data_IF_778789174342
#
_entry.id   IF_778789174342
#
_cell.length_a   1.000
_cell.length_b   1.000
_cell.length_c   1.000
_cell.angle_alpha   90.00
_cell.angle_beta   90.00
_cell.angle_gamma   90.00
#
_symmetry.space_group_name_H-M   'P 1'
#
loop_
_entity.id
_entity.type
_entity.pdbx_description
1 polymer ?
#
# COMPACT_ATOMS: atom_id res chain seq x y z
N UNK A 1 -1.21 -1.91 7.55
CA UNK A 1 -0.90 -0.38 7.83
C UNK A 1 -1.95 0.28 8.98
N UNK A 2 -3.36 1.09 8.29
CA UNK A 2 -4.12 1.74 8.97
C UNK A 2 -4.16 0.83 10.76
N UNK A 3 -4.70 -0.30 10.61
CA UNK A 3 -5.01 -1.40 11.78
C UNK A 3 -3.88 -0.86 12.49
N UNK A 4 -2.58 -0.87 12.56
CA UNK A 4 -1.46 -0.72 13.21
C UNK A 4 -1.15 0.58 13.85
N UNK A 5 -1.78 1.53 13.13
CA UNK A 5 -1.64 3.13 14.01
C UNK A 5 -3.10 3.08 14.76
N UNK A 6 -4.21 2.51 13.94
CA UNK A 6 -5.39 2.30 15.13
C UNK A 6 -4.97 1.65 16.43
N UNK A 7 -4.42 0.56 16.31
CA UNK A 7 -4.12 0.01 17.57
C UNK A 7 -2.64 0.72 18.27
N UNK A 8 -1.77 1.93 17.94
CA UNK A 8 -0.82 2.24 18.64
C UNK A 8 -1.53 2.87 20.20
N UNK A 9 -0.88 2.72 21.41
CA UNK A 9 -0.96 3.62 22.29
C UNK A 9 -0.86 5.36 22.27
N UNK A 10 -1.83 5.97 22.41
CA UNK A 10 -1.73 7.45 22.56
C UNK A 10 -0.07 8.05 23.18
N UNK A 11 0.33 9.07 22.23
CA UNK A 11 1.52 9.67 22.53
C UNK A 11 2.75 8.70 21.91
N UNK A 12 2.33 7.94 20.97
CA UNK A 12 3.22 6.92 19.84
C UNK A 12 3.70 7.54 19.18
N UNK A 13 5.10 7.39 18.56
CA UNK A 13 5.81 8.31 17.58
C UNK A 13 5.92 7.39 16.20
N UNK A 14 5.09 7.88 15.04
CA UNK A 14 5.09 7.52 13.24
C UNK A 14 5.46 8.19 12.82
N UNK A 15 6.41 7.11 12.00
CA UNK A 15 7.59 7.76 11.07
C UNK A 15 6.83 7.26 9.66
N UNK A 16 6.00 8.19 8.65
CA UNK A 16 6.28 7.72 7.50
C UNK A 16 7.45 8.53 6.44
N UNK A 17 8.26 7.35 5.90
CA UNK A 17 9.28 7.13 5.43
C UNK A 17 9.03 7.41 3.68
N UNK A 18 9.58 8.41 3.19
CA UNK A 18 9.06 8.19 1.83
C UNK A 18 7.27 8.70 1.50
N UNK A 19 7.17 9.82 2.28
CA UNK A 19 5.67 10.21 2.53
C UNK A 19 5.02 10.51 1.06
N UNK A 20 5.95 11.44 0.22
CA UNK A 20 5.72 12.63 -0.38
C UNK A 20 4.56 13.12 -0.08
N UNK A 21 3.51 13.14 -0.20
CA UNK A 21 2.29 14.14 0.26
C UNK A 21 1.85 13.42 1.66
N UNK A 22 1.92 12.41 2.34
CA UNK A 22 1.66 11.63 2.86
C UNK A 22 0.90 10.22 2.60
N UNK A 23 1.45 9.50 3.11
CA UNK A 23 0.94 7.63 2.78
C UNK A 23 -0.04 7.20 3.17
N UNK A 24 -1.17 8.32 4.51
CA UNK A 24 -1.91 7.21 5.18
C UNK A 24 -2.59 8.16 5.70
N UNK A 25 -4.27 8.88 5.62
CA UNK A 25 -4.75 9.22 6.58
C UNK A 25 -4.82 9.06 8.12
N UNK A 26 -5.21 9.75 9.01
CA UNK A 26 -5.80 9.34 10.16
C UNK A 26 -6.43 10.47 11.07
N UNK A 27 -7.22 10.02 12.24
CA UNK A 27 -8.00 10.89 13.20
C UNK A 27 -7.17 10.81 14.49
N UNK A 28 -6.10 10.12 14.39
CA UNK A 28 -5.29 9.98 15.74
C UNK A 28 -4.61 11.08 15.85
N UNK A 29 -5.11 12.35 16.87
CA UNK A 29 -4.43 13.52 17.19
C UNK A 29 -3.83 13.25 18.06
N UNK A 30 -3.48 12.25 18.56
CA UNK A 30 -2.92 11.64 20.30
C UNK A 30 -1.36 11.26 19.83
N UNK A 31 -1.37 10.95 18.36
CA UNK A 31 0.14 10.84 17.73
C UNK A 31 0.80 11.42 17.43
N UNK A 32 1.96 11.60 17.40
CA UNK A 32 3.57 11.73 17.08
C UNK A 32 3.60 11.69 15.71
N UNK A 33 3.24 11.84 14.76
CA UNK A 33 3.63 11.55 13.35
C UNK A 33 4.53 12.89 12.70
N UNK A 34 5.49 11.58 12.06
CA UNK A 34 6.72 12.49 11.44
C UNK A 34 6.42 12.08 10.13
N UNK A 35 6.99 12.67 9.06
CA UNK A 35 7.02 12.70 7.78
C UNK A 35 7.64 12.83 6.53
N UNK A 36 8.57 11.62 6.43
CA UNK A 36 9.83 12.21 5.75
C UNK A 36 9.54 12.03 4.07
N UNK A 37 10.71 13.10 3.27
CA UNK A 37 10.67 12.84 1.81
C UNK A 37 11.90 13.59 1.48
N UNK A 38 12.39 13.11 0.62
CA UNK A 38 13.66 14.10 -0.18
C UNK A 38 13.06 15.65 -0.35
N UNK A 39 12.09 14.95 -0.71
CA UNK A 39 11.57 16.84 -1.21
C UNK A 39 9.93 16.56 -0.30
N UNK A 40 9.46 18.27 0.36
CA UNK A 40 8.38 18.30 0.94
C UNK A 40 7.40 18.42 -0.29
N UNK A 41 6.47 17.55 -0.71
CA UNK A 41 5.70 17.93 -1.49
C UNK A 41 4.14 18.84 -0.50
N UNK A 42 3.22 18.92 -1.52
CA UNK A 42 2.02 19.33 -0.89
C UNK A 42 1.22 18.27 -0.11
N UNK A 43 1.30 18.78 1.30
CA UNK A 43 1.05 17.91 2.47
C UNK A 43 -0.61 17.62 2.57
N UNK A 44 -0.56 16.46 2.50
CA UNK A 44 -2.02 16.12 2.17
C UNK A 44 -2.38 15.25 3.31
N UNK A 45 -2.05 16.08 5.12
CA UNK A 45 -2.64 15.37 6.16
C UNK A 45 -1.81 15.63 7.55
N UNK A 46 -2.51 15.72 8.69
CA UNK A 46 -1.42 15.92 9.81
C UNK A 46 -0.09 15.31 9.47
N UNK A 47 0.52 15.99 10.82
CA UNK A 47 1.94 15.69 10.71
C UNK A 47 3.03 16.72 10.62
N UNK A 48 4.30 16.03 11.27
CA UNK A 48 4.88 17.23 11.10
C UNK A 48 6.13 16.89 9.78
N UNK A 49 5.98 17.45 8.64
CA UNK A 49 6.79 17.16 7.15
C UNK A 49 8.56 17.73 7.53
N UNK A 50 9.05 16.36 7.07
CA UNK A 50 10.64 16.95 7.14
C UNK A 50 11.07 16.73 5.72
N UNK A 51 12.30 17.45 5.46
CA UNK A 51 13.22 17.06 4.22
C UNK A 51 14.01 16.48 4.52
N UNK A 52 14.51 15.19 4.21
CA UNK A 52 15.82 14.50 4.48
C UNK A 52 15.63 12.78 3.59
N UNK A 53 16.81 12.94 3.48
CA UNK A 53 17.73 11.59 2.68
C UNK A 53 16.84 10.28 3.55
N UNK A 54 16.14 9.13 3.66
CA UNK A 54 16.19 8.01 3.80
C UNK A 54 17.37 7.98 4.62
N UNK A 55 18.26 7.83 3.47
CA UNK A 55 19.71 7.28 4.01
C UNK A 55 20.48 7.67 5.51
N UNK A 56 20.12 8.95 5.66
CA UNK A 56 20.63 9.98 6.35
C UNK A 56 19.51 10.89 7.67
N UNK A 57 18.27 10.15 7.88
CA UNK A 57 17.53 10.47 8.81
C UNK A 57 17.86 11.45 9.96
N UNK A 58 17.19 12.68 10.19
CA UNK A 58 18.04 13.43 11.47
C UNK A 58 16.75 13.40 12.46
N UNK A 59 16.91 11.88 13.22
CA UNK A 59 16.24 11.43 14.10
C UNK A 59 17.26 10.96 15.11
N UNK A 60 17.40 11.14 16.17
CA UNK A 60 18.33 10.10 17.54
C UNK A 60 17.48 8.76 16.94
N UNK A 61 18.67 7.49 17.49
CA UNK A 61 18.72 6.12 17.48
C UNK A 61 17.29 5.90 18.67
N UNK A 62 16.62 4.83 18.40
CA UNK A 62 15.36 4.80 19.07
C UNK A 62 14.36 5.64 19.19
N UNK A 63 13.91 6.38 18.18
CA UNK A 63 12.73 7.22 18.04
C UNK A 63 11.95 6.86 17.92
N UNK A 64 11.17 6.23 17.40
CA UNK A 64 10.01 5.65 16.46
C UNK A 64 9.25 4.21 17.36
N UNK A 65 8.22 4.24 17.48
CA UNK A 65 7.49 3.01 17.93
C UNK A 65 7.11 2.39 16.22
N UNK A 66 6.46 2.90 15.46
CA UNK A 66 6.33 2.90 14.26
C UNK A 66 6.90 3.77 12.73
N UNK A 67 7.45 2.80 12.16
CA UNK A 67 7.73 3.19 11.16
C UNK A 67 7.04 2.68 9.67
N UNK A 68 6.17 3.47 8.95
CA UNK A 68 5.80 3.21 7.80
C UNK A 68 6.44 2.94 6.25
N UNK A 69 6.62 2.45 5.36
CA UNK A 69 7.44 2.88 4.05
C UNK A 69 5.90 2.26 3.36
N UNK A 70 5.46 2.99 2.46
CA UNK A 70 4.18 2.64 1.63
C UNK A 70 4.01 2.88 0.13
N UNK A 71 5.28 2.24 -0.44
CA UNK A 71 5.49 2.16 -2.07
C UNK A 71 6.83 3.39 -2.03
N UNK A 72 7.66 3.41 -1.23
CA UNK A 72 8.48 4.61 -1.22
C UNK A 72 10.10 3.60 -1.30
N UNK A 73 10.40 2.22 -0.75
CA UNK A 73 11.55 1.07 -1.08
C UNK A 73 11.54 1.41 -1.88
N UNK A 74 11.10 1.28 -2.95
CA UNK A 74 11.04 0.83 -4.87
C UNK A 74 12.13 1.98 -5.30
N UNK A 75 11.97 3.30 -4.84
CA UNK A 75 12.23 4.31 -5.30
C UNK A 75 13.76 4.69 -4.70
N UNK A 76 14.30 3.66 -3.98
CA UNK A 76 15.57 4.33 -2.62
C UNK A 76 17.00 3.91 -3.97
N UNK A 77 17.20 5.25 -3.61
CA UNK A 77 18.69 4.51 -4.25
C UNK A 77 19.73 4.16 -3.50
N UNK A 78 19.90 4.43 -2.21
CA UNK A 78 20.84 3.87 -0.85
C UNK A 78 19.86 2.74 -0.24
N UNK A 79 19.18 1.94 -0.68
CA UNK A 79 18.27 1.13 0.35
C UNK A 79 18.73 0.45 1.46
N UNK A 80 20.27 0.13 0.92
CA UNK A 80 20.77 -0.67 2.12
C UNK A 80 20.91 0.27 3.83
N UNK A 81 21.54 1.71 3.05
CA UNK A 81 22.14 3.11 4.04
C UNK A 81 20.23 3.63 4.57
N UNK A 82 19.66 2.99 4.22
CA UNK A 82 18.05 3.92 4.22
C UNK A 82 17.42 2.51 5.19
N UNK A 83 17.84 1.14 5.35
CA UNK A 83 16.98 0.72 5.77
C UNK A 83 18.01 0.05 7.33
N UNK A 84 19.30 0.51 7.24
CA UNK A 84 20.31 0.85 8.49
C UNK A 84 19.36 1.96 9.46
N UNK A 85 19.26 2.98 8.58
CA UNK A 85 18.65 4.31 9.87
C UNK A 85 17.32 3.71 10.08
N UNK A 86 16.64 2.99 9.18
CA UNK A 86 15.33 2.52 9.84
C UNK A 86 15.34 1.69 11.23
N UNK A 87 16.78 0.81 10.97
CA UNK A 87 16.89 -0.33 12.25
C UNK A 87 17.55 0.75 13.50
N UNK A 88 18.39 1.97 13.03
CA UNK A 88 19.14 2.65 14.48
C UNK A 88 17.73 3.28 14.92
N UNK A 89 16.73 4.03 14.04
CA UNK A 89 15.89 5.13 14.44
C UNK A 89 14.37 4.48 14.94
N UNK A 90 14.60 3.14 14.82
CA UNK A 90 13.37 2.26 15.44
C UNK A 90 13.59 2.08 16.78
N UNK A 91 12.54 2.11 17.83
CA UNK A 91 12.54 1.48 19.11
C UNK A 91 12.90 0.15 19.51
N UNK A 92 13.38 -0.06 20.68
CA UNK A 92 13.59 -1.72 20.80
C UNK A 92 11.65 -1.97 21.42
N UNK A 93 11.80 -3.01 20.66
CA UNK A 93 9.94 -3.79 20.67
C UNK A 93 8.65 -2.78 19.02
N UNK A 94 9.84 -1.91 18.62
CA UNK A 94 8.78 -1.15 17.58
C UNK A 94 8.30 -2.16 16.80
N UNK A 95 7.60 -1.70 15.78
CA UNK A 95 7.12 -2.21 14.19
C UNK A 95 7.32 -1.91 13.17
N UNK A 96 7.96 -2.38 12.19
CA UNK A 96 8.20 -1.81 10.76
C UNK A 96 7.38 -2.46 9.83
N UNK A 97 6.52 -1.17 8.67
CA UNK A 97 5.51 -1.72 8.09
C UNK A 97 6.10 -1.47 6.61
N UNK A 98 5.84 -2.77 5.40
CA UNK A 98 6.59 -1.90 4.81
C UNK A 98 5.60 -2.44 3.28
N UNK A 99 5.55 -2.25 2.12
CA UNK A 99 4.42 -2.03 0.85
C UNK A 99 5.17 -1.80 -0.21
N UNK A 100 5.46 -2.66 -0.45
CA UNK A 100 6.42 -2.23 -2.17
C UNK A 100 5.55 -3.65 -3.32
N UNK A 101 5.46 -3.09 -4.55
CA UNK A 101 5.24 -3.58 -6.01
C UNK A 101 6.01 -4.63 -6.34
N UNK A 102 5.29 -5.87 -6.58
CA UNK A 102 6.34 -7.16 -7.27
C UNK A 102 6.55 -7.02 -8.90
N UNK A 103 7.92 -6.72 -9.09
CA UNK A 103 7.93 -6.15 -10.62
C UNK A 103 7.83 -7.00 -11.38
N UNK A 104 7.33 -8.23 -11.59
CA UNK A 104 7.05 -9.02 -12.20
C UNK A 104 5.69 -9.55 -12.46
N UNK A 105 4.61 -8.47 -11.66
CA UNK A 105 3.61 -8.50 -11.92
C UNK A 105 2.74 -8.14 -13.36
N UNK A 106 1.79 -8.11 -13.61
CA UNK A 106 1.28 -7.49 -14.78
C UNK A 106 0.83 -5.90 -14.50
N UNK A 107 0.51 -5.86 -13.12
CA UNK A 107 -0.12 -4.25 -12.55
C UNK A 107 1.51 -3.31 -12.91
N UNK A 108 2.76 -4.13 -12.56
CA UNK A 108 3.72 -3.11 -12.66
C UNK A 108 4.14 -2.65 -14.01
N UNK A 109 3.94 -3.89 -14.73
CA UNK A 109 4.67 -4.01 -16.26
C UNK A 109 3.85 -2.78 -17.06
N UNK A 110 2.30 -2.53 -16.80
CA UNK A 110 1.44 -1.36 -16.91
C UNK A 110 1.65 -0.60 -16.66
N UNK A 111 1.91 -0.18 -15.40
CA UNK A 111 2.58 1.14 -14.48
C UNK A 111 4.28 1.62 -15.22
N UNK A 112 5.26 0.80 -15.57
CA UNK A 112 6.29 1.33 -15.82
C UNK A 112 5.96 1.37 -17.62
N UNK A 113 5.29 0.99 -18.71
CA UNK A 113 4.81 0.71 -19.82
C UNK A 113 3.93 2.43 -19.98
N UNK A 114 2.91 2.77 -19.04
CA UNK A 114 2.51 3.94 -19.22
C UNK A 114 3.75 5.23 -18.46
N UNK A 115 4.09 5.15 -17.76
CA UNK A 115 5.50 5.98 -17.09
C UNK A 115 6.45 6.40 -18.19
N UNK A 116 6.83 7.58 -18.04
CA UNK A 116 7.76 8.27 -18.97
C UNK A 116 9.54 8.39 -18.22
N UNK A 117 9.86 7.10 -17.42
CA UNK A 117 11.29 7.32 -17.11
C UNK A 117 11.71 7.77 -15.18
N UNK A 118 10.75 7.62 -14.15
CA UNK A 118 11.14 8.05 -13.12
C UNK A 118 11.10 6.46 -11.86
N UNK A 119 11.09 5.18 -12.59
CA UNK A 119 11.06 4.29 -12.35
C UNK A 119 11.30 3.62 -10.76
N UNK A 120 10.97 2.32 -10.85
CA UNK A 120 11.18 1.63 -9.65
C UNK A 120 12.53 1.48 -9.83
N UNK A 121 13.73 1.78 -8.85
CA UNK A 121 15.14 1.40 -9.30
C UNK A 121 15.52 0.29 -8.70
N UNK A 122 14.51 0.37 -7.37
CA UNK A 122 14.28 -1.41 -6.72
C UNK A 122 13.33 -2.21 -7.35
N UNK A 123 13.52 -3.13 -8.35
CA UNK A 123 13.12 -3.74 -8.95
C UNK A 123 12.70 -5.24 -7.95
N UNK A 124 11.64 -5.10 -6.98
CA UNK A 124 12.07 -6.38 -6.35
C UNK A 124 10.82 -7.52 -6.81
N UNK A 125 11.71 -9.12 -7.07
CA UNK A 125 11.06 -9.65 -7.63
C UNK A 125 10.45 -11.17 -6.48
N UNK A 126 11.36 -10.73 -4.93
CA UNK A 126 11.10 -11.99 -4.60
C UNK A 126 10.64 -11.46 -3.47
N UNK A 127 9.35 -11.99 -2.81
CA UNK A 127 8.92 -11.46 -1.10
C UNK A 127 9.55 -12.04 -0.25
N UNK A 128 10.38 -13.67 -0.05
CA UNK A 128 11.67 -13.75 0.64
C UNK A 128 12.79 -12.66 0.48
N UNK A 129 13.36 -12.54 -0.64
CA UNK A 129 14.41 -11.92 -0.81
C UNK A 129 14.44 -10.43 0.19
N UNK A 130 13.13 -9.79 -0.28
CA UNK A 130 12.71 -8.65 0.47
C UNK A 130 12.69 -8.52 1.52
N UNK A 131 12.34 -9.61 2.45
CA UNK A 131 11.84 -9.94 3.92
C UNK A 131 13.48 -10.07 4.54
N UNK A 132 13.75 -10.98 3.97
CA UNK A 132 15.46 -11.00 4.50
C UNK A 132 16.22 -10.12 4.35
N UNK A 133 16.12 -8.69 3.40
CA UNK A 133 17.50 -8.18 3.05
C UNK A 133 16.63 -7.13 3.80
N UNK A 134 15.80 -7.00 4.80
CA UNK A 134 15.16 -5.87 5.26
C UNK A 134 15.33 -6.33 7.01
N UNK A 135 15.00 -7.63 7.33
CA UNK A 135 15.34 -8.31 8.41
C UNK A 135 16.70 -8.12 8.85
N UNK A 136 18.02 -9.12 7.72
CA UNK A 136 19.34 -8.19 8.10
C UNK A 136 20.15 -6.95 8.17
N UNK A 137 19.38 -6.14 7.60
CA UNK A 137 19.45 -4.76 7.56
C UNK A 137 19.25 -3.74 8.35
N UNK A 138 17.72 -3.95 9.14
CA UNK A 138 16.88 -3.31 10.30
C UNK A 138 17.20 -4.39 11.34
N UNK A 139 17.56 -5.16 11.43
CA UNK A 139 17.78 -6.24 12.73
C UNK A 139 16.40 -6.83 13.39
N UNK A 140 15.33 -6.25 12.86
CA UNK A 140 13.54 -6.44 12.95
C UNK A 140 13.56 -7.84 12.49
N UNK A 141 12.57 -8.63 13.20
CA UNK A 141 12.38 -9.90 12.61
C UNK A 141 11.05 -10.00 11.85
N UNK A 142 11.37 -10.84 10.90
CA UNK A 142 9.92 -11.04 10.06
C UNK A 142 8.90 -11.35 10.68
N UNK A 143 8.14 -10.90 10.67
CA UNK A 143 6.57 -11.62 11.30
C UNK A 143 5.42 -11.82 10.46
N UNK A 144 5.35 -11.38 9.19
CA UNK A 144 4.75 -12.20 7.71
C UNK A 144 5.11 -10.91 6.71
N UNK A 145 4.12 -11.60 5.18
CA UNK A 145 3.65 -11.50 4.68
C UNK A 145 2.64 -11.53 4.02
N UNK A 146 1.61 -10.38 3.31
CA UNK A 146 0.41 -10.62 3.09
C UNK A 146 0.68 -9.79 1.64
N UNK A 147 -0.31 -10.52 0.54
CA UNK A 147 -0.18 -10.52 -0.92
C UNK A 147 -0.92 -8.77 -1.02
N UNK A 148 -0.63 -8.15 -1.86
CA UNK A 148 -1.36 -6.75 -2.22
C UNK A 148 -2.00 -7.03 -3.52
N UNK A 149 -3.27 -6.07 -3.24
CA UNK A 149 -4.05 -6.84 -4.64
C UNK A 149 -4.45 -5.43 -5.48
N UNK A 150 -3.87 -5.15 -7.07
CA UNK A 150 -3.82 -3.72 -7.56
C UNK A 150 -5.32 -3.41 -7.12
N UNK A 151 -4.88 -1.86 -7.22
CA UNK A 151 -6.29 -0.98 -8.07
C UNK A 151 -6.40 -0.53 -9.01
N UNK A 152 -4.95 -0.93 -10.24
CA UNK A 152 -4.96 0.58 -11.40
C UNK A 152 -5.13 1.31 -11.15
N UNK A 153 -4.86 2.34 -9.64
CA UNK A 153 -5.38 4.09 -9.23
C UNK A 153 -4.70 4.95 -10.43
N UNK A 154 -3.79 4.63 -10.16
CA UNK A 154 -2.48 4.94 -11.47
C UNK A 154 -3.21 5.37 -12.10
N UNK A 155 -4.05 4.60 -13.15
CA UNK A 155 -5.01 4.87 -14.39
C UNK A 155 -5.97 5.79 -14.27
N UNK A 156 -6.71 5.58 -12.79
CA UNK A 156 -8.19 6.37 -12.60
C UNK A 156 -7.77 7.71 -13.08
N UNK A 157 -8.51 8.36 -13.97
CA UNK A 157 -8.91 9.71 -14.63
C UNK A 157 -8.47 10.48 -13.03
N UNK A 158 -9.64 10.43 -12.04
CA UNK A 158 -9.59 11.18 -10.70
C UNK A 158 -8.34 11.44 -10.43
N UNK A 159 -7.11 10.75 -10.03
CA UNK A 159 -5.87 10.90 -9.76
C UNK A 159 -4.43 11.42 -10.55
N UNK A 160 -5.06 11.83 -12.00
CA UNK A 160 -4.52 12.35 -13.20
C UNK A 160 -3.76 13.76 -13.00
N UNK A 161 -2.36 13.80 -12.79
CA UNK A 161 -1.84 15.08 -12.83
C UNK A 161 -1.25 15.31 -14.11
N UNK A 162 -2.32 15.87 -15.12
CA UNK A 162 -2.07 16.94 -16.39
C UNK A 162 -2.83 15.98 -17.38
N UNK A 163 -2.18 15.84 -18.92
CA UNK A 163 -2.65 15.77 -19.99
C UNK A 163 -3.02 14.41 -20.12
N UNK A 164 -3.81 13.61 -20.40
CA UNK A 164 -4.38 12.29 -21.15
C UNK A 164 -3.31 11.79 -22.28
N UNK A 165 -2.80 10.80 -21.46
CA UNK A 165 -1.95 10.12 -22.92
C UNK A 165 -2.65 9.32 -23.63
N UNK A 166 -1.96 9.45 -25.01
CA UNK A 166 -2.53 8.63 -25.86
C UNK A 166 -3.24 7.10 -25.37
N UNK A 167 -1.78 6.70 -24.78
CA UNK A 167 -2.04 5.28 -24.50
C UNK A 167 -3.25 4.70 -23.60
N UNK A 168 -4.10 5.82 -23.02
CA UNK A 168 -4.50 5.75 -21.58
C UNK A 168 -6.04 5.52 -22.37
N UNK A 169 -6.67 5.63 -23.55
CA UNK A 169 -7.92 4.99 -24.65
C UNK A 169 -7.96 3.46 -24.28
N UNK A 170 -6.67 2.75 -24.25
CA UNK A 170 -6.82 1.29 -24.22
C UNK A 170 -7.39 1.01 -22.64
N UNK A 171 -7.60 2.20 -21.30
CA UNK A 171 -7.78 1.74 -20.24
C UNK A 171 -9.59 2.79 -20.02
N UNK A 172 -9.63 3.34 -20.94
CA UNK A 172 -11.08 3.92 -21.29
C UNK A 172 -10.33 5.31 -20.71
N UNK A 173 -9.58 6.25 -21.09
CA UNK A 173 -9.05 7.38 -20.55
C UNK A 173 -9.39 7.10 -18.81
N UNK A 174 -8.92 6.03 -17.85
CA UNK A 174 -9.15 5.71 -16.79
C UNK A 174 -10.46 5.45 -16.47
N UNK A 175 -11.41 5.71 -17.04
CA UNK A 175 -13.03 5.98 -16.36
C UNK A 175 -12.96 4.64 -15.42
N UNK A 176 -13.57 5.16 -14.14
CA UNK A 176 -13.74 4.40 -13.00
C UNK A 176 -14.76 3.52 -13.05
N UNK A 177 -15.69 3.21 -13.72
CA UNK A 177 -16.50 1.94 -14.04
C UNK A 177 -15.92 0.90 -15.11
N UNK A 178 -14.89 1.42 -16.04
CA UNK A 178 -14.28 0.52 -16.80
C UNK A 178 -13.48 -0.25 -15.99
N UNK A 179 -12.23 0.56 -14.61
CA UNK A 179 -11.35 0.11 -13.93
C UNK A 179 -12.07 -0.76 -12.92
N UNK A 180 -13.31 -0.48 -12.34
CA UNK A 180 -13.87 -1.38 -11.58
C UNK A 180 -14.51 -2.67 -12.60
N UNK A 181 -15.02 -2.71 -13.40
CA UNK A 181 -15.10 -3.97 -14.30
C UNK A 181 -13.73 -4.81 -14.46
N UNK A 182 -12.72 -4.21 -15.02
CA UNK A 182 -11.46 -4.58 -15.52
C UNK A 182 -10.86 -5.60 -14.42
N UNK A 183 -10.59 -5.17 -13.41
CA UNK A 183 -10.28 -4.95 -11.90
C UNK A 183 -11.03 -6.40 -11.35
N UNK A 184 -12.15 -6.30 -11.45
CA UNK A 184 -13.16 -7.58 -11.12
C UNK A 184 -12.86 -8.60 -11.99
N UNK A 185 -12.49 -8.33 -13.43
CA UNK A 185 -12.46 -9.66 -14.39
C UNK A 185 -11.13 -9.95 -13.84
N UNK A 186 -10.11 -9.43 -13.68
CA UNK A 186 -8.63 -9.94 -13.69
C UNK A 186 -8.70 -10.48 -11.87
N UNK A 187 -9.49 -10.19 -11.25
CA UNK A 187 -10.02 -11.37 -9.88
C UNK A 187 -10.53 -12.55 -10.40
N UNK A 188 -11.38 -12.65 -11.15
CA UNK A 188 -12.03 -13.68 -11.72
C UNK A 188 -11.60 -14.91 -11.96
N UNK A 189 -9.99 -14.05 -13.05
CA UNK A 189 -9.17 -14.91 -13.92
C UNK A 189 -8.49 -15.61 -12.88
N UNK A 190 -7.77 -14.85 -11.98
CA UNK A 190 -6.99 -15.26 -11.23
C UNK A 190 -7.56 -16.39 -10.36
N UNK A 191 -8.82 -16.14 -9.80
CA UNK A 191 -9.43 -17.17 -9.17
C UNK A 191 -9.82 -18.59 -10.17
N UNK A 192 -10.09 -18.29 -11.31
CA UNK A 192 -10.46 -19.49 -12.11
C UNK A 192 -9.16 -20.17 -12.65
N UNK A 193 -8.41 -19.84 -12.59
CA UNK A 193 -6.76 -20.42 -13.50
C UNK A 193 -5.68 -20.39 -12.75
N UNK A 194 -5.37 -19.45 -11.38
CA UNK A 194 -4.49 -19.37 -10.72
C UNK A 194 -3.75 -18.08 -11.32
N UNK A 195 -3.72 -17.32 -12.39
CA UNK A 195 -2.83 -16.58 -13.47
C UNK A 195 -2.57 -15.38 -12.57
N UNK A 196 -1.81 -14.92 -11.93
CA UNK A 196 -1.48 -13.82 -10.52
C UNK A 196 -1.47 -12.39 -11.10
N UNK A 197 -2.76 -12.11 -12.07
CA UNK A 197 -2.77 -11.01 -12.86
C UNK A 197 -3.06 -10.15 -12.29
N UNK A 198 -3.63 -9.82 -11.11
CA UNK A 198 -4.64 -8.93 -10.25
C UNK A 198 -3.71 -8.49 -8.90
N UNK A 199 -2.39 -9.27 -8.81
CA UNK A 199 -1.68 -9.19 -7.76
C UNK A 199 -0.67 -8.16 -8.15
N UNK A 200 -0.57 -7.24 -7.15
CA UNK A 200 0.23 -6.23 -7.49
C UNK A 200 1.88 -6.19 -6.53
N UNK A 201 2.06 -6.62 -4.93
CA UNK A 201 3.26 -6.60 -4.54
C UNK A 201 2.99 -7.35 -3.08
N UNK A 202 3.38 -6.92 -2.34
CA UNK A 202 3.58 -7.29 -1.12
C UNK A 202 3.50 -6.04 -0.10
N UNK A 203 2.55 -6.54 1.35
CA UNK A 203 3.23 -5.55 2.43
C UNK A 203 3.89 -6.60 3.92
N UNK A 204 4.98 -6.55 3.85
CA UNK A 204 5.60 -7.27 5.41
C UNK A 204 5.16 -6.13 6.88
N UNK A 205 5.45 -7.45 7.37
CA UNK A 205 5.35 -6.78 9.19
C UNK A 205 6.42 -7.35 9.62
N UNK A 206 7.52 -6.77 10.16
CA UNK A 206 8.49 -6.69 10.99
C UNK A 206 8.50 -6.04 11.97
N UNK A 207 9.17 -6.47 13.24
CA UNK A 207 9.56 -6.42 15.07
C UNK A 207 8.30 -7.23 15.60
N UNK A 208 7.44 -6.10 16.85
CA UNK A 208 6.84 -6.55 17.42
C UNK A 208 5.54 -6.39 17.00
N UNK A 209 5.09 -7.06 16.11
CA UNK A 209 3.55 -7.44 15.49
C UNK A 209 2.92 -8.86 15.41
N UNK A 210 2.12 -8.98 15.84
CA UNK A 210 1.08 -10.22 15.78
C UNK A 210 0.25 -9.77 14.55
N UNK A 211 0.61 -10.79 13.59
CA UNK A 211 -0.34 -11.02 12.16
C UNK A 211 -1.23 -12.22 12.98
N UNK A 212 -2.55 -11.95 13.18
CA UNK A 212 -3.25 -12.83 13.57
C UNK A 212 -3.28 -14.03 12.79
N UNK A 213 -3.24 -15.10 12.84
CA UNK A 213 -3.17 -16.68 12.96
C UNK A 213 -4.21 -16.19 11.36
N UNK A 214 -3.93 -16.96 10.34
CA UNK A 214 -5.39 -16.89 9.00
C UNK A 214 -5.57 -15.53 8.75
N UNK A 215 -4.68 -14.50 8.75
CA UNK A 215 -5.08 -13.06 8.19
C UNK A 215 -5.04 -13.06 6.82
N UNK A 216 -6.22 -12.72 5.99
CA UNK A 216 -6.44 -12.96 4.75
C UNK A 216 -6.44 -11.56 4.16
N UNK A 217 -6.21 -11.44 2.87
CA UNK A 217 -5.27 -10.07 2.11
C UNK A 217 -6.34 -9.54 1.46
N UNK A 218 -6.69 -8.18 2.02
CA UNK A 218 -8.15 -7.60 1.42
C UNK A 218 -7.62 -7.41 -0.20
N UNK A 219 -9.07 -7.78 -0.65
CA UNK A 219 -9.16 -8.50 -2.31
C UNK A 219 -9.81 -7.31 -2.56
N UNK A 220 -10.99 -6.56 -1.84
CA UNK A 220 -11.54 -5.31 -2.42
C UNK A 220 -10.85 -4.13 -2.31
N UNK A 221 -9.86 -3.50 -3.36
CA UNK A 221 -9.15 -2.56 -3.44
C UNK A 221 -9.88 -1.33 -4.07
N UNK A 222 -9.89 -0.39 -3.62
CA UNK A 222 -10.31 0.45 -4.43
C UNK A 222 -9.59 0.96 -5.66
N UNK A 223 -10.81 1.80 -6.61
CA UNK A 223 -9.96 1.60 -7.97
C UNK A 223 -9.83 3.18 -8.06
N UNK A 224 -10.27 3.71 -6.75
CA UNK A 224 -9.98 5.33 -6.88
C UNK A 224 -8.18 5.88 -6.15
N UNK A 225 -8.67 5.23 -4.41
CA UNK A 225 -8.04 6.05 -3.43
C UNK A 225 -6.45 4.50 -3.05
N UNK A 226 -7.30 3.05 -4.29
CA UNK A 226 -5.95 2.20 -3.78
C UNK A 226 -6.41 1.71 -2.31
N UNK A 227 -7.16 1.90 -1.48
CA UNK A 227 -7.27 1.09 -0.27
C UNK A 227 -8.09 -0.04 -0.48
N UNK A 228 -7.27 -1.20 0.27
CA UNK A 228 -8.12 -2.17 0.83
C UNK A 228 -9.16 -2.28 2.00
N UNK A 229 -10.23 -3.16 1.52
CA UNK A 229 -11.06 -3.22 2.78
C UNK A 229 -11.43 -4.92 2.84
N UNK A 230 -11.93 -5.49 4.06
CA UNK A 230 -12.65 -6.59 4.23
C UNK A 230 -13.80 -6.70 3.63
N UNK A 231 -14.84 -7.33 3.58
CA UNK A 231 -16.21 -7.53 3.09
C UNK A 231 -16.86 -7.42 3.78
N UNK A 232 -17.24 -7.51 5.15
CA UNK A 232 -17.64 -7.79 6.63
C UNK A 232 -17.35 -5.74 6.67
N UNK A 233 -16.63 -5.07 7.03
CA UNK A 233 -16.53 -3.49 6.73
C UNK A 233 -17.11 -2.68 5.52
N UNK A 234 -17.19 -3.37 4.29
CA UNK A 234 -17.65 -2.59 3.10
C UNK A 234 -19.14 -3.03 3.60
N UNK A 235 -19.88 -3.82 4.24
CA UNK A 235 -21.26 -4.29 4.55
C UNK A 235 -21.74 -3.81 6.02
N UNK A 236 -21.02 -3.61 6.90
CA UNK A 236 -21.26 -2.75 8.67
C UNK A 236 -20.98 -1.40 7.71
N UNK A 237 -20.65 -0.84 7.13
CA UNK A 237 -20.60 0.27 6.63
C UNK A 237 -21.60 0.93 5.55
N UNK A 238 -22.29 -0.05 5.30
CA UNK A 238 -23.93 0.40 4.12
C UNK A 238 -23.29 0.43 2.80
N UNK A 239 -22.30 0.36 2.34
CA UNK A 239 -21.66 0.30 1.44
C UNK A 239 -22.15 -0.56 -0.03
N UNK A 240 -22.32 -1.73 0.48
CA UNK A 240 -23.05 -2.66 0.01
C UNK A 240 -24.45 -2.95 -0.13
N UNK A 241 -25.07 -2.53 -1.35
CA UNK A 241 -26.78 -2.91 -1.49
C UNK A 241 -27.05 -4.49 -0.77
N UNK A 242 -27.72 -4.79 -0.12
CA UNK A 242 -28.27 -6.15 0.04
C UNK A 242 -29.29 -7.17 -1.00
N UNK A 243 -28.62 -6.30 -2.22
CA UNK A 243 -29.64 -7.38 -3.42
C UNK A 243 -28.17 -8.68 -3.25
N UNK A 244 -28.91 -9.85 -2.86
CA UNK A 244 -27.79 -10.95 -3.25
C UNK A 244 -27.36 -10.72 -5.51
N UNK A 245 -25.99 -11.07 -5.25
CA UNK A 245 -25.51 -11.41 -7.09
C UNK A 245 -23.87 -11.29 -7.05
N UNK A 246 -23.86 -11.79 -7.96
CA UNK A 246 -22.46 -12.07 -9.02
C UNK A 246 -21.63 -10.69 -8.92
N UNK A 247 -22.19 -9.67 -8.98
CA UNK A 247 -22.29 -7.86 -9.40
C UNK A 247 -22.67 -7.21 -8.46
N UNK A 248 -21.96 -7.11 -7.43
CA UNK A 248 -22.33 -5.88 -6.82
C UNK A 248 -21.82 -4.38 -6.76
N UNK A 249 -21.68 -3.60 -6.61
CA UNK A 249 -21.35 -1.97 -6.65
C UNK A 249 -21.55 -2.03 -5.20
N UNK A 250 -20.41 -1.40 -5.06
CA UNK A 250 -20.24 -0.11 -3.93
C UNK A 250 -19.52 0.99 -4.22
N UNK A 251 -19.73 2.06 -3.16
CA UNK A 251 -18.88 3.02 -2.81
C UNK A 251 -18.03 3.03 -2.06
N UNK A 252 -16.71 3.34 -2.22
CA UNK A 252 -15.66 3.51 -1.22
C UNK A 252 -15.93 4.36 -0.04
N UNK A 253 -15.87 3.46 1.13
CA UNK A 253 -16.56 4.95 2.16
C UNK A 253 -15.62 6.09 2.38
N UNK A 254 -14.43 6.16 2.16
CA UNK A 254 -13.54 7.19 2.14
C UNK A 254 -13.28 8.03 1.12
N UNK A 255 -13.66 7.50 -0.07
CA UNK A 255 -13.54 8.65 -1.67
C UNK A 255 -14.43 8.49 -2.35
N UNK A 256 -16.06 7.97 -2.03
CA UNK A 256 -16.66 7.44 -3.01
C UNK A 256 -16.56 6.87 -4.35
N UNK A 257 -15.65 6.11 -4.32
CA UNK A 257 -15.27 5.63 -5.79
C UNK A 257 -15.97 4.40 -5.89
N UNK A 258 -16.27 4.53 -7.03
CA UNK A 258 -17.30 3.37 -7.73
C UNK A 258 -16.14 2.26 -7.80
N UNK A 259 -16.72 1.06 -7.48
CA UNK A 259 -16.31 -0.72 -7.05
C UNK A 259 -16.86 -1.96 -6.95
N UNK A 260 -16.27 -2.59 -7.86
CA UNK A 260 -17.26 -3.88 -7.91
C UNK A 260 -16.48 -4.43 -6.65
N UNK A 261 -17.45 -5.02 -5.85
CA UNK A 261 -16.88 -6.18 -5.24
C UNK A 261 -17.06 -7.87 -5.60
N UNK A 262 -15.56 -7.72 -5.05
CA UNK A 262 -15.20 -8.99 -4.94
C UNK A 262 -15.42 -10.53 -3.79
N UNK A 263 -16.51 -10.65 -3.76
CA UNK A 263 -16.99 -11.58 -2.48
C UNK A 263 -16.52 -13.15 -2.69
N UNK A 264 -16.79 -13.26 -1.33
CA UNK A 264 -16.27 -14.54 -0.79
C UNK A 264 -14.84 -14.81 0.04
N UNK A 265 -15.26 -13.93 1.85
CA UNK A 265 -14.63 -14.36 2.42
C UNK A 265 -13.08 -14.19 2.82
N UNK A 266 -12.25 -13.10 2.21
CA UNK A 266 -11.10 -12.71 2.04
C UNK A 266 -10.46 -14.06 1.63
N UNK A 267 -10.96 -14.91 1.10
CA UNK A 267 -10.42 -15.67 0.11
C UNK A 267 -9.06 -15.34 -0.68
N UNK A 268 -8.04 -15.51 -0.52
CA UNK A 268 -7.05 -15.45 -1.31
C UNK A 268 -6.71 -15.86 -2.54
N UNK A 269 -7.46 -15.49 -4.16
CA UNK A 269 -7.49 -16.11 -4.99
C UNK A 269 -6.86 -17.06 -5.34
N UNK A 270 -5.82 -17.26 -4.77
CA UNK A 270 -5.02 -18.59 -5.13
C UNK A 270 -4.55 -19.15 -3.96
N UNK A 271 -5.18 -19.68 -3.11
CA UNK A 271 -5.90 -20.55 -2.17
C UNK A 271 -6.98 -21.31 -2.83
#
# INVERSE_FOLDING_TARGET
>A
MLELIAGLPPGSRVLDLGAGGGSFHTERHDLAIVRVDLAIRASRGPGSYVAADAAHLPFASQSFDLIVSNHSLEHFPELEAALAEVGRVMRAGGVFFVAVPDAATLTDRIYRWMGRGGGHVNAFRSAGQVAGSVERLTGLPHRGTLPLYSSLSFLNAFNRTGRPQIKSVLFAFGNERFLAVLNWILRRLDRRFGARLSQYGWSFHFGNVELPNGRKPWINVCVRCGSGYPETFLKEAGAVPERPGNFQWYRCPPCGGANLLFGVEDSDPYE
#
